data_IF_185979377530
#
_entry.id   IF_185979377530
#
_cell.length_a   1.000
_cell.length_b   1.000
_cell.length_c   1.000
_cell.angle_alpha   90.00
_cell.angle_beta   90.00
_cell.angle_gamma   90.00
#
_symmetry.space_group_name_H-M   'P 1'
#
loop_
_entity.id
_entity.type
_entity.pdbx_description
1 polymer ?
#
# COMPACT_ATOMS: atom_id res chain seq x y z
N UNK A 1 -48.25 16.77 -22.75
CA UNK A 1 -47.56 16.90 -24.12
C UNK A 1 -46.11 17.00 -23.94
N UNK A 2 -45.41 16.35 -24.35
CA UNK A 2 -43.81 15.99 -24.52
C UNK A 2 -42.87 16.62 -25.42
N UNK A 3 -41.92 17.20 -25.56
CA UNK A 3 -41.47 17.97 -26.79
C UNK A 3 -40.79 17.04 -27.83
N UNK A 4 -41.01 17.39 -29.09
CA UNK A 4 -40.45 16.69 -29.80
C UNK A 4 -39.20 17.07 -29.85
N UNK A 5 -38.23 15.92 -29.99
CA UNK A 5 -36.43 15.86 -30.68
C UNK A 5 -36.42 15.37 -31.86
N UNK A 6 -35.87 16.13 -32.85
CA UNK A 6 -35.96 14.83 -34.02
C UNK A 6 -34.39 14.34 -33.87
N UNK A 7 -34.93 12.84 -34.66
CA UNK A 7 -33.89 11.69 -34.26
C UNK A 7 -33.23 11.68 -35.18
N UNK A 8 -32.66 11.80 -34.29
CA UNK A 8 -30.76 11.92 -35.38
C UNK A 8 -30.64 10.72 -36.02
N UNK A 9 -30.59 10.51 -37.21
CA UNK A 9 -30.19 9.29 -37.99
C UNK A 9 -28.99 9.10 -37.80
N UNK A 10 -28.12 8.76 -36.92
CA UNK A 10 -26.91 8.33 -37.23
C UNK A 10 -26.35 7.24 -38.00
N UNK A 11 -26.45 7.51 -39.50
CA UNK A 11 -25.53 6.47 -40.20
C UNK A 11 -24.57 5.26 -39.83
N UNK A 12 -24.80 4.15 -40.13
CA UNK A 12 -23.78 2.94 -39.51
C UNK A 12 -22.71 2.73 -40.47
N UNK A 13 -21.90 3.78 -40.25
CA UNK A 13 -20.62 3.59 -41.06
C UNK A 13 -19.68 3.96 -39.75
N UNK A 14 -19.76 2.95 -38.59
CA UNK A 14 -18.69 2.81 -37.89
C UNK A 14 -17.48 1.76 -38.12
N UNK A 15 -17.78 1.37 -39.22
CA UNK A 15 -16.16 0.17 -39.86
C UNK A 15 -14.84 1.19 -40.69
N UNK A 16 -15.09 2.40 -40.70
CA UNK A 16 -13.96 2.81 -41.06
C UNK A 16 -12.83 3.62 -40.80
N UNK A 17 -12.89 4.12 -39.51
CA UNK A 17 -11.86 4.68 -38.70
C UNK A 17 -11.11 3.57 -37.87
N UNK A 18 -10.41 2.59 -37.75
CA UNK A 18 -9.42 2.28 -36.91
C UNK A 18 -8.47 1.01 -38.14
N UNK A 19 -7.16 2.20 -38.48
CA UNK A 19 -6.10 1.52 -38.87
C UNK A 19 -5.90 0.30 -38.14
N UNK A 20 -5.60 -0.31 -38.36
CA UNK A 20 -4.82 -1.69 -37.03
C UNK A 20 -3.70 -0.95 -36.81
N UNK A 21 -2.94 -0.80 -35.98
CA UNK A 21 -1.43 0.14 -35.33
C UNK A 21 -0.93 -1.23 -35.31
N UNK A 22 0.16 -1.46 -35.48
CA UNK A 22 1.48 -2.12 -35.72
C UNK A 22 2.10 -2.38 -34.24
N UNK A 23 1.43 -3.00 -33.50
CA UNK A 23 2.92 -2.87 -32.38
C UNK A 23 3.69 -4.14 -31.95
N UNK A 24 4.68 -3.57 -31.71
CA UNK A 24 5.95 -4.29 -31.60
C UNK A 24 5.76 -5.09 -30.41
N UNK A 25 6.45 -6.36 -30.28
CA UNK A 25 6.51 -7.29 -29.21
C UNK A 25 7.49 -6.38 -28.43
N UNK A 26 6.72 -6.49 -26.76
CA UNK A 26 7.95 -6.71 -25.93
C UNK A 26 9.10 -7.43 -25.60
N UNK A 27 10.51 -6.73 -26.03
CA UNK A 27 11.42 -7.20 -25.86
C UNK A 27 11.84 -7.74 -24.55
N UNK A 28 12.92 -8.79 -24.79
CA UNK A 28 13.36 -9.27 -23.35
C UNK A 28 14.59 -8.21 -22.95
N UNK A 29 14.57 -7.03 -22.08
CA UNK A 29 15.52 -5.83 -21.83
C UNK A 29 16.57 -6.70 -21.43
N UNK A 30 17.59 -5.85 -21.45
CA UNK A 30 19.21 -6.77 -20.61
C UNK A 30 19.84 -5.38 -19.81
N UNK A 31 18.80 -4.39 -19.44
CA UNK A 31 18.75 -2.88 -18.40
C UNK A 31 17.26 -2.70 -18.52
N UNK A 32 18.00 -1.79 -16.93
CA UNK A 32 16.65 -0.80 -17.09
C UNK A 32 16.62 0.68 -17.85
N UNK A 33 17.82 1.09 -18.61
CA UNK A 33 17.94 1.75 -19.28
C UNK A 33 17.34 1.83 -20.71
N UNK A 34 17.62 0.36 -21.23
CA UNK A 34 16.67 0.05 -22.47
C UNK A 34 15.38 -0.31 -22.47
N UNK A 35 15.21 -0.43 -21.33
CA UNK A 35 13.53 -0.42 -20.79
C UNK A 35 12.91 0.55 -20.83
N UNK A 36 13.31 1.80 -20.08
CA UNK A 36 13.11 3.38 -20.01
C UNK A 36 13.12 4.02 -21.57
N UNK A 37 13.73 3.56 -22.17
CA UNK A 37 13.89 4.23 -23.79
C UNK A 37 13.24 3.72 -24.62
N UNK A 38 12.64 2.11 -24.28
CA UNK A 38 11.25 1.61 -25.33
C UNK A 38 10.00 2.03 -24.88
N UNK A 39 9.91 2.25 -23.45
CA UNK A 39 8.57 3.28 -22.66
C UNK A 39 8.47 4.71 -23.23
N UNK A 40 9.65 5.22 -23.45
CA UNK A 40 9.73 6.44 -24.07
C UNK A 40 9.11 6.93 -25.58
N UNK A 41 9.41 5.77 -26.63
CA UNK A 41 8.74 5.57 -27.67
C UNK A 41 7.10 4.81 -27.72
N UNK A 42 6.64 4.00 -26.72
CA UNK A 42 5.72 3.19 -26.86
C UNK A 42 4.74 3.67 -25.68
N UNK A 43 3.41 3.88 -26.04
CA UNK A 43 2.33 3.74 -25.42
C UNK A 43 1.95 2.21 -24.74
N UNK A 44 1.81 2.77 -23.32
CA UNK A 44 1.00 1.78 -22.36
C UNK A 44 -0.14 0.56 -22.88
N UNK A 45 -1.05 1.98 -23.24
CA UNK A 45 -2.44 1.60 -23.47
C UNK A 45 -2.33 0.37 -24.88
N UNK A 46 -1.41 0.30 -25.52
CA UNK A 46 -1.26 -0.23 -26.78
C UNK A 46 -0.76 -1.94 -26.17
N UNK A 47 -0.55 -1.96 -24.73
CA UNK A 47 -0.02 -3.31 -24.61
C UNK A 47 -1.35 -3.84 -23.60
N UNK A 48 -2.55 -3.15 -23.23
CA UNK A 48 -3.41 -3.58 -22.37
C UNK A 48 -3.98 -4.85 -21.93
N UNK A 49 -4.07 -5.67 -23.06
CA UNK A 49 -4.68 -6.79 -23.19
C UNK A 49 -3.72 -7.80 -22.60
N UNK A 50 -2.22 -7.40 -22.47
CA UNK A 50 -1.22 -8.00 -21.72
C UNK A 50 -0.83 -7.64 -20.69
N UNK A 51 -1.22 -6.80 -19.41
CA UNK A 51 -0.79 -7.05 -18.52
C UNK A 51 -1.42 -8.24 -17.42
N UNK A 52 -1.52 -8.56 -16.58
CA UNK A 52 -2.18 -9.24 -15.29
C UNK A 52 -2.65 -8.34 -14.15
N UNK A 53 -3.82 -8.45 -13.85
CA UNK A 53 -4.62 -7.56 -12.94
C UNK A 53 -3.71 -8.04 -11.49
N UNK A 54 -2.97 -6.51 -10.97
CA UNK A 54 -2.80 -6.42 -9.86
C UNK A 54 -3.62 -6.13 -8.66
N UNK A 55 -3.66 -6.41 -7.26
CA UNK A 55 -4.12 -6.59 -6.70
C UNK A 55 -3.38 -5.10 -5.47
N UNK A 56 -3.82 -3.85 -5.49
CA UNK A 56 -3.27 -3.00 -5.12
C UNK A 56 -3.87 -2.60 -3.57
N UNK A 57 -3.10 -3.13 -2.62
CA UNK A 57 -3.61 -2.73 -1.37
C UNK A 57 -3.44 -1.66 -1.30
N UNK A 58 -4.06 -0.49 -0.89
CA UNK A 58 -3.88 1.30 -0.18
C UNK A 58 -3.89 1.09 1.08
N UNK A 59 -3.05 0.57 1.89
CA UNK A 59 -3.45 1.41 3.52
C UNK A 59 -3.95 2.50 3.82
N UNK A 60 -4.59 3.07 3.26
CA UNK A 60 -5.07 4.78 3.47
C UNK A 60 -5.67 4.90 5.11
N UNK A 61 -5.96 4.03 5.73
CA UNK A 61 -6.69 4.29 7.12
C UNK A 61 -5.44 3.20 8.04
N UNK A 62 -4.21 2.93 7.79
CA UNK A 62 -3.29 3.06 9.12
C UNK A 62 -3.17 4.82 9.91
N UNK A 63 -4.09 4.67 10.91
CA UNK A 63 -4.56 5.23 11.93
C UNK A 63 -2.93 5.56 12.47
N UNK A 64 -2.09 6.66 12.26
CA UNK A 64 -0.59 7.02 12.36
C UNK A 64 -0.50 6.25 13.73
N UNK A 65 0.45 5.49 13.38
CA UNK A 65 0.85 4.74 14.33
C UNK A 65 2.20 5.65 15.39
N UNK A 66 1.57 6.65 16.32
CA UNK A 66 2.23 6.89 16.96
C UNK A 66 4.00 6.42 17.50
N UNK A 67 5.26 6.83 16.63
CA UNK A 67 6.06 5.59 16.62
C UNK A 67 7.10 6.47 17.81
N UNK A 68 7.52 5.85 19.03
CA UNK A 68 8.34 6.19 20.02
C UNK A 68 9.81 5.33 20.21
N UNK A 69 10.72 6.16 20.10
CA UNK A 69 12.52 5.65 19.78
C UNK A 69 12.41 5.69 21.42
N UNK A 70 13.00 4.65 22.19
CA UNK A 70 13.93 4.31 23.14
C UNK A 70 15.44 3.60 22.79
N UNK A 71 16.48 4.73 24.01
CA UNK A 71 17.47 4.14 23.88
C UNK A 71 17.38 2.83 24.90
N UNK A 72 18.36 1.67 24.48
CA UNK A 72 18.26 0.56 25.53
C UNK A 72 19.62 0.26 25.38
N UNK A 73 20.54 -0.79 26.26
CA UNK A 73 21.10 -1.14 26.18
C UNK A 73 20.84 -2.45 25.49
N UNK A 74 22.08 -2.86 25.03
CA UNK A 74 21.82 -4.31 24.11
C UNK A 74 21.82 -5.41 24.95
N UNK A 75 22.47 -5.83 26.18
CA UNK A 75 21.89 -6.79 26.86
C UNK A 75 20.18 -6.84 27.10
N UNK A 76 19.68 -5.17 27.66
CA UNK A 76 18.77 -5.57 27.99
C UNK A 76 17.22 -5.86 26.14
N UNK A 77 18.04 -5.22 25.17
CA UNK A 77 17.06 -5.24 24.37
C UNK A 77 16.62 -6.83 23.95
N UNK A 78 18.17 -7.63 23.89
CA UNK A 78 18.06 -9.11 24.00
C UNK A 78 17.43 -9.92 24.95
N UNK A 79 17.29 -9.13 26.23
CA UNK A 79 16.40 -9.88 27.59
C UNK A 79 15.23 -9.92 26.92
N UNK A 80 14.60 -8.74 26.46
CA UNK A 80 13.35 -8.32 25.93
C UNK A 80 13.13 -8.90 24.77
N UNK A 81 13.64 -9.23 23.70
CA UNK A 81 13.45 -10.14 22.74
C UNK A 81 13.42 -11.59 23.08
N UNK A 82 14.26 -11.71 23.51
CA UNK A 82 14.18 -13.30 24.33
C UNK A 82 13.15 -13.88 24.90
N UNK A 83 12.60 -12.78 25.80
CA UNK A 83 11.21 -13.05 26.40
C UNK A 83 9.82 -12.81 25.64
N UNK A 84 10.02 -11.71 24.63
CA UNK A 84 8.89 -11.74 23.77
C UNK A 84 8.64 -13.08 22.81
N UNK A 85 9.61 -13.65 22.69
CA UNK A 85 9.88 -15.18 21.82
C UNK A 85 9.47 -16.27 22.18
N UNK A 86 9.67 -16.23 23.87
CA UNK A 86 9.00 -17.67 24.70
C UNK A 86 7.96 -17.40 24.69
N UNK A 87 7.32 -16.13 25.06
CA UNK A 87 6.05 -15.84 24.99
C UNK A 87 4.66 -15.72 23.19
N UNK A 88 5.74 -15.90 22.52
CA UNK A 88 4.99 -16.22 21.35
C UNK A 88 4.53 -14.51 20.98
N UNK A 89 5.51 -13.64 21.49
CA UNK A 89 5.23 -11.77 21.28
C UNK A 89 5.93 -11.37 20.01
N UNK A 90 5.96 -10.30 19.14
CA UNK A 90 6.73 -9.29 19.11
C UNK A 90 7.50 -8.67 20.00
N UNK A 91 8.44 -7.97 19.92
CA UNK A 91 9.26 -7.02 20.78
C UNK A 91 8.44 -6.02 21.31
N UNK A 92 7.62 -5.06 19.86
CA UNK A 92 7.36 -3.99 20.49
C UNK A 92 5.63 -4.19 21.21
N UNK A 93 5.16 -5.21 20.95
CA UNK A 93 3.83 -5.57 21.40
C UNK A 93 4.36 -5.79 22.95
N UNK A 94 4.71 -6.89 22.94
CA UNK A 94 5.37 -6.82 24.79
C UNK A 94 5.93 -5.83 25.13
N UNK A 95 6.94 -4.43 25.09
CA UNK A 95 7.06 -3.71 25.33
C UNK A 95 5.95 -2.77 25.59
N UNK A 96 4.50 -2.77 24.89
CA UNK A 96 3.56 -1.73 24.81
C UNK A 96 3.14 -2.24 26.40
N UNK A 97 2.46 -3.72 26.09
CA UNK A 97 1.97 -4.04 27.05
C UNK A 97 2.78 -3.74 28.49
N UNK A 98 3.56 -4.37 28.86
CA UNK A 98 4.43 -3.70 30.15
C UNK A 98 4.69 -2.47 30.44
N UNK A 99 4.43 -1.76 29.25
CA UNK A 99 4.35 0.07 29.56
C UNK A 99 2.95 0.51 29.77
N UNK A 100 2.09 -0.48 29.55
CA UNK A 100 0.67 0.18 30.04
C UNK A 100 0.52 -0.30 31.52
N UNK A 101 0.98 -1.98 31.84
CA UNK A 101 0.83 -2.14 33.16
C UNK A 101 1.62 -1.22 33.88
N UNK A 102 2.69 -0.49 34.04
CA UNK A 102 3.45 0.45 34.84
C UNK A 102 2.86 1.41 34.75
N UNK A 103 2.44 2.31 33.66
CA UNK A 103 1.38 3.49 33.60
C UNK A 103 -0.09 3.46 34.58
N UNK A 104 -0.78 1.69 34.63
CA UNK A 104 -1.79 1.68 35.63
C UNK A 104 -1.60 1.55 36.97
N UNK A 105 -0.11 1.03 37.19
CA UNK A 105 0.11 1.20 38.70
C UNK A 105 0.38 2.15 39.08
N UNK A 106 1.20 3.20 38.65
CA UNK A 106 1.65 4.99 39.04
C UNK A 106 0.31 5.31 39.16
N UNK A 107 -0.76 5.02 37.95
CA UNK A 107 -1.94 6.23 38.68
C UNK A 107 -2.86 5.57 39.66
N UNK A 108 -2.74 3.84 39.72
CA UNK A 108 -3.34 3.86 41.17
C UNK A 108 -2.77 4.46 42.43
N UNK A 109 -1.38 3.87 42.08
CA UNK A 109 -0.80 4.46 43.43
C UNK A 109 -1.15 6.10 43.84
N UNK A 110 -0.68 6.63 42.58
CA UNK A 110 -1.38 8.27 42.85
C UNK A 110 -2.26 8.69 43.18
N UNK A 111 -3.59 7.62 42.97
CA UNK A 111 -4.83 7.88 43.55
C UNK A 111 -5.15 7.69 45.45
N UNK A 112 -3.97 6.84 45.34
CA UNK A 112 -4.39 6.26 47.07
C UNK A 112 -3.79 7.11 47.63
N UNK A 113 -2.41 7.77 47.18
CA UNK A 113 -2.23 9.11 47.94
C UNK A 113 -2.76 10.62 48.10
N UNK A 114 -3.56 10.56 47.73
CA UNK A 114 -4.52 11.52 47.51
C UNK A 114 -6.13 12.13 48.48
N UNK A 115 -6.05 11.06 48.91
CA UNK A 115 -7.34 9.91 49.78
C UNK A 115 -7.15 9.93 51.07
#
# INVERSE_FOLDING_TARGET
>A
MWWLLPEMQIKKNAGEYMKKKNIDPIPHFKSYTEEAAFWDSHSLADYWDTWEDVDIVFDLDTTREESLIVRLQKSFKQALAKTARRKGLNMSTLARMWLMEKLQEDARAGRAARG
#
